data_IF_699267915767
#
_entry.id   IF_699267915767
#
_cell.length_a   1.000
_cell.length_b   1.000
_cell.length_c   1.000
_cell.angle_alpha   90.00
_cell.angle_beta   90.00
_cell.angle_gamma   90.00
#
_symmetry.space_group_name_H-M   'P 1'
#
loop_
_entity.id
_entity.type
_entity.pdbx_description
1 polymer ?
#
# COMPACT_ATOMS: atom_id res chain seq x y z
N UNK A 1 -52.21 96.99 72.82
CA UNK A 1 -51.56 96.24 72.09
C UNK A 1 -50.79 95.38 72.53
N UNK A 2 -50.66 94.51 73.98
CA UNK A 2 -50.02 93.50 75.08
C UNK A 2 -50.82 92.56 75.49
N UNK A 3 -50.55 91.42 76.17
CA UNK A 3 -49.50 90.36 75.48
C UNK A 3 -50.04 88.48 75.16
N UNK A 4 -49.54 87.85 74.24
CA UNK A 4 -49.69 86.53 74.79
C UNK A 4 -48.84 86.00 75.66
N UNK A 5 -50.39 85.02 76.31
CA UNK A 5 -49.32 84.63 77.13
C UNK A 5 -48.69 83.11 77.33
N UNK A 6 -47.04 83.28 77.67
CA UNK A 6 -45.83 82.59 77.04
C UNK A 6 -46.24 81.36 78.53
N UNK A 7 -46.74 80.24 77.77
CA UNK A 7 -46.69 78.97 78.40
C UNK A 7 -45.95 77.67 78.00
N UNK A 8 -44.64 77.76 79.23
CA UNK A 8 -44.07 76.77 79.82
C UNK A 8 -44.16 75.53 79.61
N UNK A 9 -44.30 74.74 78.29
CA UNK A 9 -44.28 73.46 78.25
C UNK A 9 -43.16 72.65 78.88
N UNK A 10 -43.09 72.34 80.15
CA UNK A 10 -41.99 71.11 80.31
C UNK A 10 -41.97 69.79 79.31
N UNK A 11 -41.40 70.03 78.38
CA UNK A 11 -40.83 68.41 77.43
C UNK A 11 -40.01 67.67 78.52
N UNK A 12 -40.50 66.20 78.38
CA UNK A 12 -39.94 64.95 79.54
C UNK A 12 -39.20 64.25 77.97
N UNK A 13 -38.24 64.30 77.95
CA UNK A 13 -37.82 63.83 76.59
C UNK A 13 -37.29 62.11 76.40
N UNK A 14 -37.37 61.95 77.71
CA UNK A 14 -37.24 60.63 77.91
C UNK A 14 -37.80 59.71 77.72
N UNK A 15 -39.03 60.35 77.73
CA UNK A 15 -40.19 59.10 77.48
C UNK A 15 -40.53 59.10 75.67
N UNK A 16 -40.45 60.16 75.07
CA UNK A 16 -40.30 60.29 73.68
C UNK A 16 -39.32 59.21 73.42
N UNK A 17 -38.21 59.12 73.68
CA UNK A 17 -37.15 58.15 73.32
C UNK A 17 -37.07 57.03 73.79
N UNK A 18 -37.97 56.92 74.79
CA UNK A 18 -38.40 55.44 75.02
C UNK A 18 -39.39 55.19 74.48
N UNK A 19 -40.13 55.87 73.71
CA UNK A 19 -41.51 55.09 72.64
C UNK A 19 -40.90 54.83 71.61
N UNK A 20 -39.78 56.00 70.72
CA UNK A 20 -39.48 55.65 69.61
C UNK A 20 -38.44 54.74 69.39
N UNK A 21 -37.61 54.38 70.65
CA UNK A 21 -36.86 52.98 70.60
C UNK A 21 -37.70 51.95 70.93
N UNK A 22 -38.66 51.76 71.70
CA UNK A 22 -39.65 50.70 71.29
C UNK A 22 -40.27 50.52 70.10
N UNK A 23 -40.98 51.17 69.27
CA UNK A 23 -41.09 51.37 67.94
C UNK A 23 -40.25 50.68 66.76
N UNK A 24 -38.89 51.45 67.29
CA UNK A 24 -37.51 50.96 66.64
C UNK A 24 -37.18 49.46 66.69
N UNK A 25 -38.07 48.84 67.93
CA UNK A 25 -37.04 47.58 67.94
C UNK A 25 -38.37 46.39 67.67
N UNK A 26 -39.22 47.08 67.85
CA UNK A 26 -41.25 46.20 67.11
C UNK A 26 -40.80 46.29 65.37
N UNK A 27 -40.49 47.48 64.94
CA UNK A 27 -40.46 47.50 63.61
C UNK A 27 -39.11 46.44 63.05
N UNK A 28 -38.01 46.51 63.77
CA UNK A 28 -37.13 45.48 63.36
C UNK A 28 -37.37 44.22 63.53
N UNK A 29 -38.01 43.79 64.67
CA UNK A 29 -38.74 42.35 64.93
C UNK A 29 -39.53 41.77 63.94
N UNK A 30 -40.22 42.14 63.66
CA UNK A 30 -41.36 42.59 62.45
C UNK A 30 -40.57 42.08 60.69
N UNK A 31 -39.65 42.86 60.67
CA UNK A 31 -38.97 42.86 59.17
C UNK A 31 -37.94 41.52 59.31
N UNK A 32 -37.54 41.55 60.82
CA UNK A 32 -36.63 40.15 60.65
C UNK A 32 -37.93 39.09 60.91
N UNK A 33 -38.86 39.00 61.47
CA UNK A 33 -39.30 37.70 61.22
C UNK A 33 -40.10 37.44 59.92
N UNK A 34 -40.31 38.59 58.90
CA UNK A 34 -40.73 38.71 57.65
C UNK A 34 -39.69 38.02 56.40
N UNK A 35 -38.29 38.49 57.12
CA UNK A 35 -37.51 38.52 56.09
C UNK A 35 -36.83 36.55 56.43
N UNK A 36 -36.84 36.53 57.28
CA UNK A 36 -36.42 35.01 57.15
C UNK A 36 -37.28 33.75 57.06
N UNK A 37 -39.25 34.08 57.38
CA UNK A 37 -39.84 33.15 55.97
C UNK A 37 -39.58 33.38 54.58
N UNK A 38 -39.54 34.43 53.81
CA UNK A 38 -39.13 34.71 52.60
C UNK A 38 -37.79 34.22 52.20
N UNK A 39 -37.02 34.29 53.05
CA UNK A 39 -35.61 33.83 52.48
C UNK A 39 -35.33 32.37 52.78
N UNK A 40 -36.32 31.81 53.58
CA UNK A 40 -36.60 30.30 53.48
C UNK A 40 -36.55 29.74 52.31
N UNK A 41 -37.72 30.13 51.63
CA UNK A 41 -38.41 29.27 50.31
C UNK A 41 -37.17 29.57 49.47
N UNK A 42 -36.88 31.30 49.07
CA UNK A 42 -35.96 31.30 48.52
C UNK A 42 -35.05 30.34 48.24
N UNK A 43 -34.18 29.92 49.05
CA UNK A 43 -33.09 29.53 49.81
C UNK A 43 -33.12 28.14 49.17
N UNK A 44 -34.55 27.44 49.42
CA UNK A 44 -34.99 26.36 48.70
C UNK A 44 -34.78 26.24 47.14
N UNK A 45 -35.39 26.78 46.26
CA UNK A 45 -35.55 27.40 45.03
C UNK A 45 -33.97 27.30 44.44
N UNK A 46 -33.07 28.18 44.65
CA UNK A 46 -31.61 28.27 45.18
C UNK A 46 -31.08 26.67 45.36
N UNK A 47 -31.19 26.23 46.30
CA UNK A 47 -30.93 24.82 46.93
C UNK A 47 -31.16 23.69 45.63
N UNK A 48 -32.65 23.92 44.78
CA UNK A 48 -32.85 23.27 44.17
C UNK A 48 -32.48 23.31 42.48
N UNK A 49 -32.23 24.80 42.51
CA UNK A 49 -32.20 24.89 41.01
C UNK A 49 -30.25 24.95 41.00
N UNK A 50 -29.71 24.57 41.67
CA UNK A 50 -27.78 24.12 42.27
C UNK A 50 -27.89 22.75 41.80
N UNK A 51 -28.99 22.11 42.91
CA UNK A 51 -28.77 20.31 42.65
C UNK A 51 -29.01 20.30 41.61
N UNK A 52 -29.92 20.27 40.61
CA UNK A 52 -30.48 20.29 38.58
C UNK A 52 -29.26 20.71 37.74
N UNK A 53 -28.57 21.58 38.31
CA UNK A 53 -27.87 22.31 37.76
C UNK A 53 -26.09 21.09 38.10
N UNK A 54 -26.11 20.67 39.17
CA UNK A 54 -24.95 19.76 39.52
C UNK A 54 -25.33 18.56 38.29
N UNK A 55 -26.68 18.11 38.50
CA UNK A 55 -27.29 16.93 38.12
C UNK A 55 -26.55 16.94 36.44
N UNK A 56 -26.56 17.64 35.98
CA UNK A 56 -27.08 18.34 34.61
C UNK A 56 -25.18 18.62 33.73
N UNK A 57 -24.75 18.92 35.16
CA UNK A 57 -23.35 19.07 34.77
C UNK A 57 -22.58 17.36 34.91
N UNK A 58 -22.56 16.61 36.13
CA UNK A 58 -22.54 15.42 36.06
C UNK A 58 -23.49 14.43 35.02
N UNK A 59 -24.27 14.74 34.43
CA UNK A 59 -24.92 14.05 33.26
C UNK A 59 -23.80 14.51 31.83
N UNK A 60 -23.54 15.98 31.67
CA UNK A 60 -22.75 16.25 30.80
C UNK A 60 -21.16 15.60 30.84
N UNK A 61 -20.85 15.73 31.69
CA UNK A 61 -19.79 14.67 32.18
C UNK A 61 -19.53 13.13 31.39
N UNK A 62 -20.42 12.51 32.32
CA UNK A 62 -20.69 11.29 31.82
C UNK A 62 -20.79 10.96 30.28
N UNK A 63 -21.42 11.96 29.39
CA UNK A 63 -21.79 11.62 27.96
C UNK A 63 -20.73 12.16 27.54
N UNK A 64 -19.81 13.34 27.91
CA UNK A 64 -18.48 13.23 27.36
C UNK A 64 -17.50 12.19 27.21
N UNK A 65 -17.45 11.24 28.67
CA UNK A 65 -16.74 10.58 29.22
C UNK A 65 -17.13 9.03 27.54
N UNK A 66 -18.23 9.30 27.20
CA UNK A 66 -18.89 7.96 26.93
C UNK A 66 -18.48 8.75 25.68
N UNK A 67 -18.52 9.95 25.19
CA UNK A 67 -18.40 10.25 23.81
C UNK A 67 -17.07 9.57 23.57
N UNK A 68 -16.02 9.98 23.92
CA UNK A 68 -14.32 9.88 24.39
C UNK A 68 -14.09 8.50 23.89
N UNK A 69 -14.76 7.59 24.98
CA UNK A 69 -14.36 6.43 24.74
C UNK A 69 -15.14 5.08 23.46
N UNK A 70 -16.40 5.91 23.20
CA UNK A 70 -17.00 5.43 21.50
C UNK A 70 -16.11 5.47 20.52
N UNK A 71 -15.52 7.33 20.66
CA UNK A 71 -14.64 7.72 19.98
C UNK A 71 -13.25 6.63 19.74
N UNK A 72 -12.79 6.48 20.98
CA UNK A 72 -11.80 5.60 20.86
C UNK A 72 -12.21 4.63 20.24
N UNK A 73 -12.93 3.69 20.49
CA UNK A 73 -13.68 2.36 20.05
C UNK A 73 -13.76 2.36 18.89
N UNK A 74 -13.78 3.89 18.05
CA UNK A 74 -14.26 3.67 16.30
C UNK A 74 -12.75 3.65 15.73
N UNK A 75 -11.96 4.47 16.13
CA UNK A 75 -10.08 4.56 16.08
C UNK A 75 -9.70 3.15 15.85
N UNK A 76 -9.97 2.51 17.46
CA UNK A 76 -9.57 1.39 17.17
C UNK A 76 -9.73 0.01 16.29
N UNK A 77 -11.18 0.48 15.67
CA UNK A 77 -12.06 -0.55 14.67
C UNK A 77 -11.42 0.18 13.42
N UNK A 78 -11.08 1.17 13.16
CA UNK A 78 -10.78 1.86 12.22
C UNK A 78 -9.12 1.58 11.75
N UNK A 79 -8.47 1.26 12.69
CA UNK A 79 -7.09 0.89 12.60
C UNK A 79 -6.82 -0.82 12.41
N UNK A 80 -7.88 -1.54 12.74
CA UNK A 80 -7.82 -2.88 12.71
C UNK A 80 -8.48 -3.04 11.37
N UNK A 81 -9.36 -2.34 10.85
CA UNK A 81 -9.72 -2.47 9.60
C UNK A 81 -8.61 -2.34 8.22
N UNK A 82 -7.58 -1.25 8.40
CA UNK A 82 -7.08 -0.75 7.51
C UNK A 82 -5.62 -2.00 7.82
N UNK A 83 -5.55 -1.88 8.96
CA UNK A 83 -4.83 -3.46 9.01
C UNK A 83 -5.16 -4.73 8.64
N UNK A 84 -6.23 -4.82 8.33
CA UNK A 84 -6.70 -6.03 7.61
C UNK A 84 -6.33 -6.15 6.15
N UNK A 85 -6.78 -4.75 5.79
CA UNK A 85 -6.98 -4.63 4.27
C UNK A 85 -5.27 -4.34 3.80
N UNK A 86 -4.40 -3.78 4.64
CA UNK A 86 -2.99 -4.08 4.28
C UNK A 86 -2.50 -5.68 4.05
N UNK A 87 -3.09 -6.27 5.15
CA UNK A 87 -2.40 -7.13 5.04
C UNK A 87 -3.23 -8.66 4.30
N UNK A 88 -4.31 -7.95 3.82
CA UNK A 88 -5.30 -9.17 2.42
C UNK A 88 -4.41 -8.76 1.33
N UNK A 89 -4.01 -7.24 0.97
CA UNK A 89 -3.73 -7.03 -0.33
C UNK A 89 -1.85 -7.62 0.08
N UNK A 90 -1.38 -7.52 0.65
CA UNK A 90 -0.03 -8.48 0.98
C UNK A 90 -0.16 -9.78 0.91
N UNK A 91 -1.15 -10.26 0.97
CA UNK A 91 -1.67 -12.06 0.73
C UNK A 91 -2.00 -12.47 -0.50
N UNK A 92 -2.96 -11.25 -1.24
CA UNK A 92 -3.02 -11.60 -2.74
C UNK A 92 -2.28 -11.24 -3.46
N UNK A 93 -0.99 -10.26 -3.31
CA UNK A 93 0.44 -9.95 -3.94
C UNK A 93 0.70 -11.77 -4.12
N UNK A 94 1.24 -12.04 -2.55
CA UNK A 94 1.87 -13.23 -1.78
C UNK A 94 1.20 -14.36 -3.21
N UNK A 95 -0.11 -14.58 -3.15
CA UNK A 95 -0.58 -15.42 -3.46
C UNK A 95 -0.21 -15.74 -5.09
N UNK A 96 -0.20 -14.19 -5.68
CA UNK A 96 -0.09 -14.04 -7.06
C UNK A 96 1.10 -14.12 -7.77
N UNK A 97 2.32 -13.84 -6.95
CA UNK A 97 3.81 -14.29 -7.25
C UNK A 97 3.92 -15.53 -7.20
N UNK A 98 3.57 -16.54 -5.77
CA UNK A 98 3.61 -18.01 -5.84
C UNK A 98 2.91 -18.58 -7.07
N UNK A 99 1.75 -17.79 -7.52
CA UNK A 99 1.07 -18.68 -8.51
C UNK A 99 1.98 -18.11 -10.33
N UNK A 100 2.86 -17.52 -10.09
CA UNK A 100 3.27 -17.28 -11.32
C UNK A 100 4.53 -17.45 -10.98
N UNK A 101 5.01 -18.15 -9.83
CA UNK A 101 6.34 -19.18 -9.62
C UNK A 101 5.91 -20.49 -10.39
N UNK A 102 4.41 -20.60 -9.98
CA UNK A 102 4.06 -22.52 -10.45
C UNK A 102 4.13 -22.72 -12.00
N UNK A 103 3.58 -21.05 -12.40
CA UNK A 103 3.50 -21.03 -14.06
C UNK A 103 4.14 -21.48 -14.93
N UNK A 104 5.54 -20.59 -14.19
CA UNK A 104 7.18 -20.55 -14.58
C UNK A 104 8.05 -21.57 -14.33
N UNK A 105 7.52 -22.70 -12.98
CA UNK A 105 8.60 -23.86 -12.97
C UNK A 105 7.53 -24.66 -13.89
N UNK A 106 6.48 -24.81 -14.41
CA UNK A 106 6.06 -25.98 -14.78
C UNK A 106 6.13 -25.69 -16.47
N UNK A 107 6.26 -23.89 -16.80
CA UNK A 107 6.58 -23.74 -17.90
C UNK A 107 8.36 -24.44 -18.47
N UNK A 108 8.94 -24.24 -18.08
CA UNK A 108 10.39 -24.73 -17.63
C UNK A 108 10.37 -26.35 -17.46
N UNK A 109 9.61 -27.30 -16.75
CA UNK A 109 9.08 -28.60 -16.59
C UNK A 109 8.83 -29.38 -18.20
N UNK A 110 7.25 -28.56 -18.31
CA UNK A 110 7.16 -28.96 -19.66
C UNK A 110 7.96 -28.62 -21.22
N UNK A 111 9.17 -27.56 -20.72
CA UNK A 111 10.33 -27.40 -21.56
C UNK A 111 11.08 -28.74 -21.89
N UNK A 112 11.51 -28.82 -20.58
CA UNK A 112 12.48 -30.20 -19.89
C UNK A 112 12.12 -31.42 -20.95
N UNK A 113 10.55 -31.52 -20.82
CA UNK A 113 9.57 -32.69 -21.21
C UNK A 113 9.58 -32.78 -22.77
N UNK A 114 9.44 -31.48 -23.67
CA UNK A 114 9.67 -31.23 -24.80
C UNK A 114 10.86 -31.53 -25.43
N UNK A 115 12.08 -31.09 -24.27
CA UNK A 115 13.17 -31.40 -25.28
C UNK A 115 13.76 -32.98 -24.90
N UNK A 116 12.98 -33.30 -24.21
CA UNK A 116 13.50 -34.68 -23.80
C UNK A 116 12.73 -36.09 -24.34
N UNK A 117 11.16 -35.21 -25.26
CA UNK A 117 10.38 -36.52 -25.82
C UNK A 117 9.70 -36.09 -26.94
N UNK A 118 10.32 -34.85 -27.47
CA UNK A 118 10.03 -34.21 -28.94
C UNK A 118 10.63 -34.52 -30.09
N UNK A 119 9.48 -35.55 -30.79
CA UNK A 119 10.37 -36.36 -32.09
C UNK A 119 11.55 -36.45 -32.50
N UNK A 120 12.55 -37.61 -31.58
CA UNK A 120 13.14 -37.89 -32.44
C UNK A 120 14.20 -38.34 -33.41
N UNK A 121 14.14 -37.42 -34.30
CA UNK A 121 15.51 -37.63 -35.82
C UNK A 121 16.35 -38.54 -35.25
N UNK A 122 16.74 -38.97 -35.83
CA UNK A 122 18.03 -39.46 -35.83
C UNK A 122 19.06 -38.51 -35.98
N UNK A 123 19.25 -37.15 -36.10
CA UNK A 123 20.05 -35.75 -36.67
C UNK A 123 20.37 -34.62 -35.37
N UNK A 124 21.18 -34.15 -35.58
CA UNK A 124 21.07 -32.83 -34.06
C UNK A 124 20.72 -31.99 -34.61
N UNK A 125 19.75 -31.86 -33.20
CA UNK A 125 18.51 -30.53 -33.60
C UNK A 125 18.73 -29.40 -32.75
N UNK A 126 18.66 -28.39 -33.75
CA UNK A 126 18.51 -26.45 -33.46
C UNK A 126 17.30 -27.19 -32.85
N UNK A 127 17.13 -26.42 -31.35
CA UNK A 127 15.31 -27.37 -31.26
C UNK A 127 14.46 -25.41 -31.08
N UNK A 128 14.88 -24.69 -30.15
CA UNK A 128 15.02 -23.29 -29.96
C UNK A 128 15.73 -22.39 -29.79
N UNK A 129 15.52 -20.86 -30.22
CA UNK A 129 16.02 -19.96 -29.74
C UNK A 129 14.93 -18.82 -29.42
N UNK A 130 15.53 -18.62 -28.11
CA UNK A 130 14.40 -17.62 -27.34
C UNK A 130 15.57 -16.12 -27.34
N UNK A 131 15.31 -14.72 -27.68
CA UNK A 131 14.84 -13.58 -27.95
C UNK A 131 14.42 -13.01 -26.84
N UNK A 132 15.35 -12.34 -26.28
CA UNK A 132 14.95 -11.02 -24.80
C UNK A 132 15.54 -10.05 -25.10
N UNK A 133 14.51 -8.47 -25.26
CA UNK A 133 15.01 -7.58 -25.01
C UNK A 133 16.39 -7.45 -23.72
N UNK A 134 17.07 -6.39 -24.37
CA UNK A 134 18.19 -5.52 -22.72
C UNK A 134 17.05 -4.38 -22.37
N UNK A 135 16.14 -4.93 -20.92
CA UNK A 135 15.68 -3.26 -20.65
C UNK A 135 16.05 -2.35 -20.49
N UNK A 136 17.69 -2.29 -20.21
CA UNK A 136 18.85 -1.31 -20.25
C UNK A 136 19.00 -0.70 -21.47
N UNK A 137 19.61 -1.61 -22.25
CA UNK A 137 19.95 -0.99 -23.76
C UNK A 137 18.96 -1.17 -24.88
N UNK A 138 18.08 -0.66 -25.49
CA UNK A 138 16.76 -0.81 -27.09
C UNK A 138 17.98 -1.52 -27.88
N UNK A 139 19.48 -1.15 -28.32
CA UNK A 139 20.29 -1.66 -28.73
C UNK A 139 20.83 -2.94 -28.36
N UNK A 140 20.69 -3.67 -27.36
CA UNK A 140 20.72 -5.04 -27.31
C UNK A 140 19.96 -6.02 -26.84
N UNK A 141 19.92 -7.38 -27.35
CA UNK A 141 19.12 -8.46 -27.10
C UNK A 141 19.92 -9.76 -26.76
N UNK A 142 19.17 -10.20 -26.03
CA UNK A 142 19.89 -11.61 -25.68
C UNK A 142 19.41 -12.70 -25.78
N UNK A 143 20.36 -13.31 -26.57
CA UNK A 143 19.62 -14.83 -27.15
C UNK A 143 20.41 -16.46 -26.13
N UNK A 144 19.34 -17.36 -26.45
CA UNK A 144 19.30 -18.36 -25.81
C UNK A 144 19.23 -19.23 -26.54
N UNK A 145 19.93 -20.27 -27.39
CA UNK A 145 19.89 -21.33 -28.14
C UNK A 145 19.95 -22.39 -27.45
N UNK A 146 19.06 -23.49 -27.53
CA UNK A 146 19.12 -24.83 -27.05
C UNK A 146 19.83 -26.04 -28.32
N UNK A 147 20.51 -26.91 -27.88
CA UNK A 147 20.83 -28.03 -29.27
C UNK A 147 21.16 -29.07 -28.45
N UNK A 148 20.32 -30.26 -28.97
CA UNK A 148 20.26 -31.27 -28.58
C UNK A 148 20.59 -32.56 -29.32
N UNK A 149 20.83 -33.54 -28.71
CA UNK A 149 21.98 -34.64 -29.47
C UNK A 149 20.30 -35.85 -29.83
N UNK A 150 20.49 -36.35 -31.07
CA UNK A 150 19.34 -37.21 -31.85
C UNK A 150 19.84 -38.72 -31.23
N UNK A 151 19.05 -39.18 -30.79
CA UNK A 151 19.12 -40.48 -29.71
C UNK A 151 20.07 -41.66 -31.04
N UNK A 152 21.05 -41.42 -31.69
CA UNK A 152 21.37 -42.37 -32.77
C UNK A 152 22.85 -41.92 -32.63
N UNK A 153 23.19 -40.79 -32.30
CA UNK A 153 24.67 -40.43 -31.63
C UNK A 153 25.39 -40.42 -30.37
N UNK A 154 26.09 -41.71 -29.95
CA UNK A 154 26.37 -41.63 -28.55
C UNK A 154 27.74 -40.90 -28.14
N UNK A 155 28.40 -40.53 -29.08
CA UNK A 155 29.54 -40.15 -29.21
C UNK A 155 29.56 -38.67 -28.95
N UNK A 156 30.27 -37.70 -27.97
CA UNK A 156 30.30 -36.42 -27.78
C UNK A 156 31.01 -36.09 -29.25
N UNK A 157 29.87 -34.86 -29.78
CA UNK A 157 30.24 -34.34 -30.68
C UNK A 157 30.42 -32.38 -30.53
N UNK A 158 31.84 -32.33 -30.89
CA UNK A 158 32.75 -31.08 -30.66
C UNK A 158 32.58 -30.67 -32.63
N UNK A 159 32.86 -29.63 -32.54
CA UNK A 159 32.32 -28.43 -33.64
C UNK A 159 32.01 -27.17 -32.92
N UNK A 160 31.71 -26.15 -33.48
CA UNK A 160 31.55 -24.44 -33.94
C UNK A 160 30.42 -24.36 -34.23
N UNK A 161 29.08 -23.78 -33.35
CA UNK A 161 28.19 -23.32 -33.58
C UNK A 161 28.32 -21.74 -33.82
N UNK A 162 27.85 -21.35 -35.37
CA UNK A 162 27.81 -19.62 -36.08
C UNK A 162 26.29 -19.29 -35.83
N UNK A 163 26.27 -18.56 -35.42
CA UNK A 163 24.95 -17.60 -34.90
C UNK A 163 25.13 -15.95 -35.84
N UNK A 164 24.24 -16.07 -37.01
CA UNK A 164 24.38 -14.92 -38.36
C UNK A 164 23.35 -14.59 -38.17
N UNK A 165 23.55 -12.72 -38.61
CA UNK A 165 22.16 -11.86 -38.59
C UNK A 165 21.62 -12.06 -39.48
N UNK A 166 20.75 -12.24 -40.28
CA UNK A 166 20.34 -11.65 -41.59
C UNK A 166 18.86 -10.35 -41.35
N UNK A 167 19.63 -9.63 -42.11
CA UNK A 167 18.82 -8.26 -41.88
C UNK A 167 17.71 -7.85 -43.36
N UNK A 168 16.54 -6.96 -43.12
CA UNK A 168 15.69 -7.13 -44.25
C UNK A 168 15.90 -6.21 -45.46
N UNK A 169 17.21 -5.21 -45.52
CA UNK A 169 17.57 -4.71 -46.00
C UNK A 169 18.75 -5.48 -47.38
N UNK A 170 18.23 -5.30 -48.51
CA UNK A 170 18.85 -6.11 -49.51
C UNK A 170 20.44 -5.57 -49.46
N UNK A 171 20.92 -4.38 -48.97
CA UNK A 171 22.26 -4.02 -48.79
C UNK A 171 23.14 -4.24 -47.87
N UNK A 172 22.33 -5.06 -46.63
CA UNK A 172 22.79 -4.86 -45.45
C UNK A 172 23.55 -6.72 -45.43
N UNK A 173 24.66 -6.86 -45.71
CA UNK A 173 25.48 -8.19 -45.84
C UNK A 173 25.17 -9.10 -44.54
N UNK A 174 24.78 -10.11 -44.25
CA UNK A 174 24.70 -10.67 -42.74
C UNK A 174 25.85 -11.25 -42.26
N UNK A 175 25.89 -10.62 -41.20
CA UNK A 175 27.02 -10.69 -39.85
C UNK A 175 26.84 -11.67 -39.12
N UNK A 176 28.18 -12.07 -38.91
CA UNK A 176 28.35 -12.78 -37.76
C UNK A 176 28.24 -12.41 -35.95
N UNK A 177 27.21 -12.89 -36.09
CA UNK A 177 27.07 -12.18 -34.40
C UNK A 177 28.21 -13.13 -33.33
N UNK A 178 28.60 -14.48 -33.55
CA UNK A 178 28.65 -14.72 -32.34
C UNK A 178 29.52 -16.24 -32.71
N UNK A 179 30.56 -16.54 -32.52
CA UNK A 179 31.14 -18.20 -32.36
C UNK A 179 30.79 -18.86 -31.25
N UNK A 180 30.34 -20.04 -30.94
CA UNK A 180 30.46 -20.73 -29.97
C UNK A 180 31.09 -21.72 -30.09
N UNK A 181 31.87 -22.42 -28.73
CA UNK A 181 32.49 -24.25 -29.50
C UNK A 181 31.46 -24.97 -28.78
N UNK A 182 30.92 -25.84 -29.66
CA UNK A 182 30.10 -26.92 -29.38
C UNK A 182 30.73 -28.30 -28.62
N UNK A 183 30.63 -28.47 -27.74
CA UNK A 183 30.65 -29.66 -26.71
C UNK A 183 29.25 -30.38 -26.67
N UNK A 184 28.74 -30.48 -27.31
CA UNK A 184 27.56 -31.79 -26.81
C UNK A 184 28.04 -32.98 -26.56
N UNK A 185 27.76 -33.53 -25.30
CA UNK A 185 27.25 -35.05 -24.74
C UNK A 185 25.56 -35.44 -24.79
N UNK A 186 24.58 -34.92 -24.52
CA UNK A 186 23.46 -34.68 -24.74
C UNK A 186 23.06 -33.40 -24.65
N UNK A 187 23.12 -32.52 -24.16
CA UNK A 187 22.57 -31.07 -24.10
C UNK A 187 23.10 -29.88 -23.60
N UNK A 188 23.10 -29.04 -25.14
CA UNK A 188 24.18 -27.72 -24.39
C UNK A 188 23.29 -26.34 -24.85
N UNK A 189 23.03 -25.45 -23.73
CA UNK A 189 22.61 -24.29 -24.13
C UNK A 189 24.05 -23.24 -24.15
N UNK A 190 23.64 -22.51 -25.36
CA UNK A 190 24.74 -21.33 -25.77
C UNK A 190 23.60 -20.21 -25.41
N UNK A 191 24.95 -19.18 -24.54
CA UNK A 191 24.20 -17.74 -24.47
C UNK A 191 24.78 -16.65 -24.94
N UNK A 192 24.29 -16.02 -25.88
CA UNK A 192 25.28 -14.13 -25.72
C UNK A 192 24.47 -13.14 -26.38
N UNK A 193 24.55 -11.93 -26.57
CA UNK A 193 24.31 -10.93 -26.68
C UNK A 193 24.32 -10.73 -28.20
N UNK A 194 23.14 -9.90 -29.08
CA UNK A 194 23.47 -9.13 -30.39
C UNK A 194 23.38 -7.89 -29.81
N UNK A 195 24.50 -7.24 -30.62
CA UNK A 195 24.35 -5.32 -30.55
C UNK A 195 23.64 -5.55 -31.86
N UNK A 196 22.46 -4.33 -32.19
CA UNK A 196 21.98 -3.67 -33.40
C UNK A 196 22.31 -2.57 -33.03
N UNK A 197 22.64 -1.83 -34.57
CA UNK A 197 22.41 -0.49 -34.64
C UNK A 197 21.23 0.13 -34.67
N UNK A 198 21.32 1.46 -34.27
CA UNK A 198 19.35 2.16 -34.47
C UNK A 198 19.07 2.09 -35.72
N UNK A 199 19.13 1.33 -36.83
CA UNK A 199 18.37 1.78 -37.80
C UNK A 199 18.59 -0.12 -38.89
N UNK A 200 19.08 -0.77 -38.15
CA UNK A 200 19.34 -2.71 -38.50
C UNK A 200 17.87 -3.20 -37.71
N UNK A 201 17.14 -3.39 -39.31
CA UNK A 201 15.85 -4.08 -38.57
C UNK A 201 16.34 -5.83 -39.06
N UNK A 202 16.52 -6.45 -38.26
CA UNK A 202 16.87 -8.24 -38.24
C UNK A 202 15.61 -9.03 -39.09
N UNK A 203 15.88 -9.80 -39.63
CA UNK A 203 14.95 -10.41 -40.38
C UNK A 203 14.73 -11.83 -39.77
N UNK A 204 16.05 -12.64 -39.71
CA UNK A 204 16.17 -13.91 -39.39
C UNK A 204 17.78 -14.14 -38.55
N UNK A 205 17.49 -15.11 -38.23
CA UNK A 205 19.18 -15.85 -37.38
C UNK A 205 19.11 -17.27 -37.82
N UNK A 206 20.34 -17.11 -38.76
CA UNK A 206 20.86 -18.59 -39.43
C UNK A 206 21.63 -18.62 -38.74
N UNK A 207 21.55 -20.36 -37.71
CA UNK A 207 21.94 -21.16 -36.75
C UNK A 207 22.87 -21.89 -37.58
N UNK A 208 24.06 -22.31 -37.70
CA UNK A 208 25.02 -23.25 -38.67
C UNK A 208 25.98 -23.55 -37.54
N UNK A 209 25.52 -25.57 -37.38
CA UNK A 209 26.66 -26.17 -36.59
C UNK A 209 27.92 -26.60 -37.77
N UNK A 210 29.32 -26.68 -37.57
CA UNK A 210 30.34 -26.86 -38.37
C UNK A 210 31.18 -27.86 -37.18
N UNK A 211 31.30 -28.95 -37.80
CA UNK A 211 32.22 -29.74 -37.53
C UNK A 211 33.64 -29.76 -38.50
N UNK A 212 34.44 -29.59 -38.07
CA UNK A 212 35.65 -30.11 -39.20
C UNK A 212 35.93 -29.19 -40.95
N UNK A 213 34.93 -28.00 -40.87
CA UNK A 213 34.34 -27.51 -42.07
C UNK A 213 33.52 -28.20 -42.78
N UNK A 214 32.62 -29.44 -42.60
CA UNK A 214 31.67 -29.71 -42.60
C UNK A 214 30.18 -29.15 -41.96
N UNK A 215 29.56 -28.34 -42.73
CA UNK A 215 27.81 -28.20 -42.26
C UNK A 215 27.61 -29.43 -41.42
N UNK A 216 27.01 -29.63 -40.08
CA UNK A 216 26.25 -30.91 -39.68
C UNK A 216 25.07 -30.59 -40.42
N UNK A 217 24.40 -29.41 -39.46
CA UNK A 217 22.85 -29.11 -39.40
C UNK A 217 23.01 -27.11 -39.99
N UNK A 218 21.99 -26.84 -40.27
CA UNK A 218 21.75 -25.53 -40.47
C UNK A 218 20.23 -25.20 -40.21
N UNK A 219 19.75 -24.39 -39.12
CA UNK A 219 18.15 -23.76 -39.19
C UNK A 219 18.32 -22.20 -39.00
N UNK A 220 17.17 -21.70 -40.17
CA UNK A 220 16.75 -20.19 -39.75
C UNK A 220 15.54 -20.18 -39.10
N UNK A 221 16.00 -19.37 -37.95
CA UNK A 221 14.97 -18.73 -37.39
C UNK A 221 14.42 -17.44 -37.75
N UNK A 222 13.11 -17.01 -37.73
CA UNK A 222 12.47 -15.73 -38.08
C UNK A 222 12.59 -15.05 -36.87
N UNK A 223 13.32 -13.50 -36.95
CA UNK A 223 13.36 -12.71 -35.64
C UNK A 223 12.02 -12.88 -34.90
N UNK A 224 11.21 -13.14 -33.87
CA UNK A 224 10.30 -13.17 -33.17
C UNK A 224 11.02 -12.83 -31.70
N UNK A 225 11.30 -11.39 -31.46
CA UNK A 225 11.00 -11.05 -29.92
C UNK A 225 10.17 -11.17 -29.20
N UNK A 226 9.78 -12.13 -27.97
CA UNK A 226 9.01 -12.35 -27.21
C UNK A 226 9.29 -11.16 -26.40
N UNK A 227 8.26 -10.28 -26.58
CA UNK A 227 8.21 -8.76 -25.82
C UNK A 227 6.75 -8.83 -24.76
N UNK A 228 6.91 -10.01 -23.91
CA UNK A 228 6.40 -10.76 -22.51
C UNK A 228 7.58 -10.45 -21.04
N UNK A 229 7.25 -8.96 -21.24
CA UNK A 229 7.95 -8.92 -19.65
C UNK A 229 7.14 -9.82 -18.92
N UNK A 230 8.29 -9.84 -17.91
CA UNK A 230 7.90 -10.09 -15.97
C UNK A 230 7.47 -9.18 -15.33
#
# INVERSE_FOLDING_TARGET
MIDKPYVIQTRRPFRTFLLLLITLTVSTSIVWYWTTQWQSEQNKHLAELTKQNKILQEENKKLLEQNKLLSSQVNDISRMQAMQDATDSQLQSNLERLQDQVIELNKELLFYQNITQGNASSELQIRELHLRANPDNLSQYFYRIVITQGKKISKAIKGDVLVTLNFADDKTKPRLANKHSLKLKHVQVLEGVFSIEENEQPKSIDIELKQNKKVLTKRTFQWEVSTTLP
#
